data_IF_881996091296
#
_entry.id   IF_881996091296
#
_cell.length_a   1.000
_cell.length_b   1.000
_cell.length_c   1.000
_cell.angle_alpha   90.00
_cell.angle_beta   90.00
_cell.angle_gamma   90.00
#
_symmetry.space_group_name_H-M   'P 1'
#
loop_
_entity.id
_entity.type
_entity.pdbx_description
1 polymer ?
#
# COMPACT_ATOMS: atom_id res chain seq x y z
N UNK A 1 36.01 4.87 -80.05
CA UNK A 1 34.78 4.84 -78.89
C UNK A 1 34.90 4.16 -78.12
N UNK A 2 35.62 2.77 -77.90
CA UNK A 2 35.51 1.47 -77.05
C UNK A 2 36.21 2.39 -75.94
N UNK A 3 37.69 2.74 -76.01
CA UNK A 3 38.26 3.13 -74.60
C UNK A 3 37.42 4.02 -73.71
N UNK A 4 36.56 5.20 -73.99
CA UNK A 4 36.37 5.73 -73.33
C UNK A 4 34.72 5.26 -72.36
N UNK A 5 33.80 4.33 -73.04
CA UNK A 5 32.89 3.35 -72.20
C UNK A 5 33.75 2.61 -71.21
N UNK A 6 34.26 2.24 -71.26
CA UNK A 6 35.65 1.16 -70.38
C UNK A 6 35.58 2.19 -69.31
N UNK A 7 36.30 3.49 -69.24
CA UNK A 7 36.39 4.50 -68.05
C UNK A 7 35.16 4.87 -67.51
N UNK A 8 34.23 4.97 -68.38
CA UNK A 8 33.23 5.50 -68.10
C UNK A 8 32.50 4.68 -67.04
N UNK A 9 32.31 3.04 -67.54
CA UNK A 9 31.82 2.32 -66.76
C UNK A 9 32.65 1.44 -65.20
N UNK A 10 34.16 1.76 -65.34
CA UNK A 10 34.87 1.59 -63.81
C UNK A 10 34.60 2.74 -62.95
N UNK A 11 34.13 4.27 -63.33
CA UNK A 11 33.76 5.55 -62.61
C UNK A 11 32.68 4.98 -61.95
N UNK A 12 31.38 4.44 -62.72
CA UNK A 12 30.29 4.40 -62.16
C UNK A 12 30.35 2.76 -61.25
N UNK A 13 31.08 2.18 -61.89
CA UNK A 13 31.15 1.23 -60.40
C UNK A 13 31.97 1.11 -59.28
N UNK A 14 33.13 2.16 -59.39
CA UNK A 14 33.16 2.78 -58.03
C UNK A 14 32.43 3.77 -56.96
N UNK A 15 31.67 4.52 -58.02
CA UNK A 15 30.93 5.87 -57.23
C UNK A 15 29.62 4.80 -56.51
N UNK A 16 29.32 3.47 -57.06
CA UNK A 16 28.30 2.92 -56.34
C UNK A 16 29.07 1.64 -55.43
N UNK A 17 30.10 1.10 -55.59
CA UNK A 17 30.54 0.77 -54.22
C UNK A 17 30.67 1.99 -53.15
N UNK A 18 31.07 3.04 -53.37
CA UNK A 18 30.58 4.02 -52.10
C UNK A 18 29.80 4.21 -51.59
N UNK A 19 28.11 4.59 -52.65
CA UNK A 19 27.40 4.37 -51.86
C UNK A 19 26.96 3.59 -51.22
N UNK A 20 27.63 2.16 -51.06
CA UNK A 20 26.83 1.14 -50.41
C UNK A 20 27.46 0.98 -49.07
N UNK A 21 28.63 1.81 -48.85
CA UNK A 21 29.48 1.73 -47.53
C UNK A 21 28.90 2.94 -46.86
N UNK A 22 28.07 4.12 -47.03
CA UNK A 22 27.16 4.79 -46.72
C UNK A 22 26.48 4.48 -45.93
N UNK A 23 25.65 3.23 -46.74
CA UNK A 23 24.31 2.68 -45.57
C UNK A 23 24.55 1.54 -44.40
N UNK A 24 25.41 1.78 -44.26
CA UNK A 24 25.78 0.78 -42.52
C UNK A 24 25.40 1.41 -41.68
N UNK A 25 25.38 2.91 -41.45
CA UNK A 25 24.74 3.61 -39.94
C UNK A 25 23.65 4.02 -40.48
N UNK A 26 22.49 3.35 -40.85
CA UNK A 26 21.53 3.38 -40.44
C UNK A 26 20.48 2.09 -40.18
N UNK A 27 21.28 1.16 -39.82
CA UNK A 27 20.74 -0.07 -39.61
C UNK A 27 20.21 -0.20 -38.13
N UNK A 28 18.99 -0.66 -37.53
CA UNK A 28 18.40 -0.03 -36.38
C UNK A 28 19.60 -1.17 -35.55
N UNK A 29 19.85 -0.52 -34.09
CA UNK A 29 20.51 -0.66 -33.43
C UNK A 29 19.73 -1.26 -32.15
N UNK A 30 20.45 -1.91 -31.13
CA UNK A 30 19.86 -2.61 -29.88
C UNK A 30 19.89 -1.15 -29.25
N UNK A 31 20.16 -0.07 -29.02
CA UNK A 31 20.61 1.14 -28.17
C UNK A 31 22.15 1.92 -28.52
N UNK A 32 22.03 3.10 -27.71
CA UNK A 32 22.95 4.04 -28.19
C UNK A 32 24.20 3.17 -28.15
N UNK A 33 25.43 3.78 -28.54
CA UNK A 33 26.53 3.37 -28.46
C UNK A 33 27.33 4.52 -27.10
N UNK A 34 28.71 3.57 -26.56
CA UNK A 34 29.22 4.38 -25.66
C UNK A 34 29.67 5.98 -25.91
N UNK A 35 30.10 6.57 -27.51
CA UNK A 35 30.76 7.70 -28.27
C UNK A 35 29.19 8.07 -27.96
N UNK A 36 28.06 8.21 -28.49
CA UNK A 36 26.54 8.44 -28.69
C UNK A 36 26.43 8.92 -27.37
N UNK A 37 26.64 8.13 -26.10
CA UNK A 37 25.80 8.56 -24.77
C UNK A 37 26.89 9.40 -23.73
N UNK A 38 28.42 9.25 -24.48
CA UNK A 38 29.19 10.79 -24.07
C UNK A 38 28.93 11.68 -24.48
N UNK A 39 28.80 11.94 -26.25
CA UNK A 39 29.02 12.87 -26.79
C UNK A 39 27.54 13.96 -26.48
N UNK A 40 26.47 13.07 -26.02
CA UNK A 40 25.59 13.85 -25.49
C UNK A 40 25.50 14.46 -23.66
N UNK A 41 26.87 14.29 -23.28
CA UNK A 41 26.51 14.69 -22.17
C UNK A 41 27.96 15.69 -22.13
N UNK A 42 28.17 16.05 -23.49
CA UNK A 42 29.37 17.48 -23.30
C UNK A 42 28.91 18.55 -24.21
N UNK A 43 27.59 17.99 -24.80
CA UNK A 43 27.31 19.56 -25.56
C UNK A 43 26.69 20.64 -24.72
N UNK A 44 26.41 21.55 -25.06
CA UNK A 44 26.02 22.90 -25.07
C UNK A 44 24.86 22.57 -24.15
N UNK A 45 23.84 22.21 -24.30
CA UNK A 45 22.98 21.47 -23.15
C UNK A 45 22.89 19.99 -22.92
N UNK A 46 23.41 19.82 -21.78
CA UNK A 46 23.69 18.63 -21.95
C UNK A 46 22.44 17.59 -21.63
N UNK A 47 21.82 16.65 -21.88
CA UNK A 47 20.52 16.20 -21.80
C UNK A 47 20.83 14.82 -20.32
N UNK A 48 22.26 14.78 -20.39
CA UNK A 48 22.26 13.50 -18.98
C UNK A 48 24.10 14.02 -18.62
N UNK A 49 23.98 13.84 -17.01
CA UNK A 49 25.18 13.70 -16.64
C UNK A 49 25.80 12.72 -16.43
N UNK A 50 27.06 12.02 -17.12
CA UNK A 50 27.69 11.55 -16.38
C UNK A 50 28.91 10.82 -15.39
N UNK A 51 28.32 10.24 -14.80
CA UNK A 51 28.73 10.55 -12.88
C UNK A 51 29.82 8.77 -13.04
N UNK A 52 31.27 8.56 -12.55
CA UNK A 52 31.94 7.18 -13.02
C UNK A 52 31.46 6.44 -11.86
N UNK A 53 31.02 5.36 -12.31
CA UNK A 53 30.90 4.80 -10.75
C UNK A 53 31.59 4.15 -9.93
N UNK A 54 32.15 4.78 -8.46
CA UNK A 54 32.77 4.66 -7.59
C UNK A 54 32.43 4.02 -6.49
N UNK A 55 33.02 3.54 -5.17
CA UNK A 55 32.46 3.46 -4.20
C UNK A 55 31.66 4.09 -3.41
N UNK A 56 32.51 5.91 -3.62
CA UNK A 56 31.85 7.00 -2.58
C UNK A 56 30.25 7.03 -3.68
N UNK A 57 30.39 7.33 -5.32
CA UNK A 57 29.24 8.20 -5.56
C UNK A 57 28.23 6.67 -5.43
N UNK A 58 28.60 5.45 -5.11
CA UNK A 58 27.54 4.06 -4.86
C UNK A 58 26.95 4.71 -3.72
N UNK A 59 27.75 5.08 -2.57
CA UNK A 59 27.38 5.42 -1.21
C UNK A 59 26.52 6.79 -1.12
N UNK A 60 26.78 7.37 -1.82
CA UNK A 60 26.06 8.74 -1.69
C UNK A 60 24.70 8.64 -2.40
N UNK A 61 24.57 7.62 -3.58
CA UNK A 61 23.55 7.44 -4.51
C UNK A 61 22.64 6.52 -3.56
N UNK A 62 22.91 5.90 -2.95
CA UNK A 62 22.28 4.88 -1.89
C UNK A 62 20.88 6.03 -1.20
N UNK A 63 19.53 5.36 -2.37
CA UNK A 63 18.17 5.89 -1.75
C UNK A 63 18.39 5.65 -0.15
N UNK A 64 18.01 6.84 0.61
CA UNK A 64 17.67 6.15 2.21
C UNK A 64 16.50 5.97 2.07
N UNK A 65 16.02 4.22 2.64
CA UNK A 65 15.15 3.57 2.27
C UNK A 65 14.23 3.59 3.68
N UNK A 66 14.48 4.69 4.82
CA UNK A 66 13.52 4.68 5.41
C UNK A 66 12.59 5.19 5.33
N UNK A 67 11.82 4.57 5.00
CA UNK A 67 10.52 4.58 5.05
C UNK A 67 10.09 4.04 6.44
N UNK A 68 9.22 4.84 7.33
CA UNK A 68 8.44 4.67 8.41
C UNK A 68 7.30 5.54 8.93
N UNK A 69 6.77 4.96 10.36
CA UNK A 69 6.19 5.89 11.20
C UNK A 69 6.76 7.12 11.47
N UNK A 70 5.72 8.37 11.53
CA UNK A 70 6.15 9.35 11.92
C UNK A 70 5.41 9.26 13.45
N UNK A 71 6.52 10.13 14.51
CA UNK A 71 6.00 9.49 16.11
C UNK A 71 4.67 10.07 16.19
N UNK A 72 3.61 10.41 15.74
CA UNK A 72 2.24 10.93 16.08
C UNK A 72 1.67 9.95 15.46
N UNK A 73 2.17 8.92 14.64
CA UNK A 73 1.45 7.40 14.67
C UNK A 73 2.03 6.31 15.18
N UNK A 74 3.19 6.45 15.80
CA UNK A 74 3.87 5.37 16.70
C UNK A 74 3.33 5.55 18.06
N UNK A 75 3.28 7.16 18.53
CA UNK A 75 3.31 7.57 19.85
C UNK A 75 0.97 7.09 20.42
N UNK A 76 0.69 7.05 19.30
CA UNK A 76 -0.89 6.78 19.06
C UNK A 76 -1.70 5.71 20.32
N UNK A 77 -2.03 6.17 21.02
CA UNK A 77 -2.89 5.11 21.82
C UNK A 77 -3.61 3.67 21.33
N UNK A 78 -3.71 2.62 21.21
CA UNK A 78 -5.01 1.65 20.94
C UNK A 78 -6.51 2.62 21.66
N UNK A 79 -7.40 2.53 20.80
CA UNK A 79 -8.74 2.89 21.11
C UNK A 79 -9.20 1.58 22.12
N UNK A 80 -9.89 2.45 23.31
CA UNK A 80 -10.40 1.64 24.06
C UNK A 80 -11.64 0.97 23.45
N UNK A 81 -11.75 -0.36 22.75
CA UNK A 81 -12.77 -1.32 21.88
C UNK A 81 -14.14 -1.53 23.16
N UNK A 82 -13.98 -1.32 24.19
CA UNK A 82 -15.17 -1.59 25.30
C UNK A 82 -16.18 -0.43 25.09
N UNK A 83 -15.94 0.64 24.65
CA UNK A 83 -16.33 1.91 24.52
C UNK A 83 -17.53 2.05 23.38
N UNK A 84 -18.76 2.05 23.82
CA UNK A 84 -19.96 2.44 22.75
C UNK A 84 -19.54 3.94 22.18
N UNK A 85 -19.91 3.86 20.68
CA UNK A 85 -19.88 5.16 20.09
C UNK A 85 -20.77 5.26 19.41
N UNK A 86 -21.30 6.36 18.74
CA UNK A 86 -22.10 7.09 17.85
C UNK A 86 -22.49 5.72 16.38
N UNK A 87 -23.07 5.11 15.98
CA UNK A 87 -23.13 3.95 14.37
C UNK A 87 -22.94 2.33 15.47
N UNK A 88 -22.18 2.11 16.77
CA UNK A 88 -22.53 0.92 16.69
C UNK A 88 -23.82 0.49 16.75
N UNK A 89 -24.21 -0.84 16.78
CA UNK A 89 -25.27 -1.71 16.88
C UNK A 89 -25.31 -2.37 18.18
N UNK A 90 -26.42 -2.21 19.11
CA UNK A 90 -26.38 -3.26 20.56
C UNK A 90 -27.54 -3.98 20.11
N UNK A 91 -27.42 -4.79 21.15
CA UNK A 91 -28.24 -6.28 21.30
C UNK A 91 -28.49 -6.15 22.77
N UNK A 92 -30.02 -6.20 22.97
CA UNK A 92 -30.33 -5.94 24.51
C UNK A 92 -31.16 -7.46 24.50
N UNK A 93 -30.63 -8.01 25.92
CA UNK A 93 -31.80 -9.15 25.96
C UNK A 93 -32.37 -8.48 27.54
N UNK A 94 -33.89 -8.43 27.83
CA UNK A 94 -34.38 -8.06 29.08
C UNK A 94 -35.10 -9.06 29.09
N UNK A 95 -35.23 -10.03 30.84
CA UNK A 95 -36.03 -10.65 31.37
C UNK A 95 -36.88 -10.09 32.62
N UNK A 96 -37.66 -10.37 32.63
CA UNK A 96 -38.75 -9.69 34.06
C UNK A 96 -39.73 -10.69 34.86
N UNK A 97 -39.17 -10.61 35.56
CA UNK A 97 -39.44 -11.91 37.30
C UNK A 97 -41.57 -11.65 36.73
N UNK A 98 -41.86 -11.68 36.02
CA UNK A 98 -43.61 -11.87 36.45
C UNK A 98 -43.92 -12.42 35.06
N UNK A 99 -45.47 -12.80 35.34
CA UNK A 99 -46.12 -13.58 34.10
C UNK A 99 -46.42 -12.95 33.02
N UNK A 100 -46.98 -11.58 33.29
CA UNK A 100 -47.30 -10.61 31.82
C UNK A 100 -46.45 -9.24 32.05
N UNK A 101 -45.60 -9.19 31.56
CA UNK A 101 -44.56 -8.37 31.80
C UNK A 101 -44.47 -7.43 30.71
N UNK A 102 -44.04 -6.26 31.17
CA UNK A 102 -44.05 -4.99 29.77
C UNK A 102 -43.76 -5.38 28.78
N UNK A 103 -42.59 -5.90 28.59
CA UNK A 103 -41.98 -6.07 27.46
C UNK A 103 -41.86 -7.49 26.90
N UNK A 104 -42.11 -8.48 27.71
CA UNK A 104 -42.52 -10.06 27.43
C UNK A 104 -43.95 -10.53 26.65
N UNK A 105 -44.28 -10.89 26.13
CA UNK A 105 -45.16 -11.09 25.40
C UNK A 105 -45.65 -12.78 25.44
N UNK A 106 -46.37 -13.30 25.97
CA UNK A 106 -47.02 -15.03 26.17
C UNK A 106 -45.62 -15.53 26.78
N UNK A 107 -45.64 -16.77 26.77
CA UNK A 107 -45.02 -17.43 27.34
C UNK A 107 -43.43 -17.34 27.15
N UNK A 108 -42.94 -16.01 26.84
CA UNK A 108 -41.58 -15.83 27.46
C UNK A 108 -41.46 -14.80 28.25
N UNK A 109 -40.36 -14.96 29.12
CA UNK A 109 -40.01 -14.26 30.42
C UNK A 109 -39.13 -13.28 30.01
N UNK A 110 -38.08 -12.89 28.53
CA UNK A 110 -37.05 -12.23 28.09
C UNK A 110 -38.01 -11.78 26.54
N UNK A 111 -37.78 -10.48 26.96
CA UNK A 111 -37.81 -9.25 25.69
C UNK A 111 -36.19 -9.61 24.83
N UNK A 112 -36.42 -9.63 23.88
CA UNK A 112 -35.02 -9.12 22.77
C UNK A 112 -35.26 -7.80 21.83
N UNK A 113 -34.23 -7.23 21.64
CA UNK A 113 -34.41 -5.90 21.17
C UNK A 113 -33.18 -6.06 20.40
N UNK A 114 -33.02 -6.66 19.14
CA UNK A 114 -31.71 -6.50 18.22
C UNK A 114 -32.17 -5.55 17.43
N UNK A 115 -30.21 -4.69 17.00
CA UNK A 115 -30.04 -4.09 16.22
C UNK A 115 -30.37 -2.40 16.13
N UNK A 116 -30.60 -2.24 17.90
CA UNK A 116 -30.38 -0.87 18.15
C UNK A 116 -29.42 -0.08 18.15
N UNK A 117 -29.16 0.79 16.42
CA UNK A 117 -28.17 1.65 16.14
C UNK A 117 -28.46 2.52 17.49
N UNK A 118 -26.89 2.67 18.17
CA UNK A 118 -26.77 4.27 18.61
C UNK A 118 -26.87 5.35 17.78
N UNK A 119 -27.59 6.00 18.04
CA UNK A 119 -27.63 7.89 16.65
C UNK A 119 -26.31 8.43 17.18
N UNK A 120 -26.50 9.46 16.44
CA UNK A 120 -25.60 10.40 16.20
C UNK A 120 -25.34 11.29 18.30
N UNK A 121 -26.52 11.62 18.14
CA UNK A 121 -26.11 12.21 19.68
C UNK A 121 -25.27 11.00 20.77
N UNK A 122 -25.12 9.72 20.79
CA UNK A 122 -24.41 9.21 21.25
C UNK A 122 -25.90 8.03 22.02
N UNK A 123 -26.99 8.17 22.12
CA UNK A 123 -28.43 7.43 22.94
C UNK A 123 -29.14 6.22 21.92
N UNK A 124 -29.18 5.31 22.82
CA UNK A 124 -30.39 4.50 22.02
C UNK A 124 -31.70 4.73 22.75
N UNK A 125 -32.76 4.01 22.09
CA UNK A 125 -33.82 4.28 22.52
C UNK A 125 -34.39 3.05 22.67
N UNK A 126 -35.26 2.82 24.14
CA UNK A 126 -35.27 1.39 24.85
C UNK A 126 -36.63 1.68 25.42
N UNK A 127 -37.43 0.79 24.93
CA UNK A 127 -39.44 0.67 25.44
C UNK A 127 -39.19 0.91 26.79
N UNK A 128 -39.95 1.85 27.45
CA UNK A 128 -40.40 2.21 29.01
C UNK A 128 -39.14 2.86 29.51
N UNK A 129 -38.23 2.33 29.52
CA UNK A 129 -36.89 3.09 30.02
C UNK A 129 -36.61 4.70 28.81
N UNK A 130 -37.18 4.79 27.84
CA UNK A 130 -36.69 6.08 27.31
C UNK A 130 -35.38 6.62 26.53
N UNK A 131 -34.88 7.41 26.23
CA UNK A 131 -33.66 7.87 26.10
C UNK A 131 -32.45 7.67 26.48
N UNK A 132 -31.92 6.28 26.30
CA UNK A 132 -30.44 6.54 27.42
C UNK A 132 -29.59 6.47 26.30
N UNK A 133 -28.44 7.14 27.57
CA UNK A 133 -26.92 7.53 26.55
C UNK A 133 -26.02 6.41 26.92
N UNK A 134 -25.81 6.42 25.95
CA UNK A 134 -24.95 4.72 25.64
C UNK A 134 -23.00 5.48 25.61
N UNK A 135 -23.31 6.00 24.66
CA UNK A 135 -22.03 6.84 24.29
C UNK A 135 -20.81 6.89 24.72
N UNK A 136 -19.72 6.87 25.22
CA UNK A 136 -18.91 6.48 26.21
C UNK A 136 -18.58 5.50 27.23
N UNK A 137 -19.67 5.03 27.21
CA UNK A 137 -19.70 4.04 28.62
C UNK A 137 -19.82 2.53 27.73
N UNK A 138 -19.40 1.72 28.74
CA UNK A 138 -19.31 -0.17 28.59
C UNK A 138 -20.37 -0.62 28.31
N UNK A 139 -20.46 -1.51 27.97
CA UNK A 139 -22.07 -2.29 28.05
C UNK A 139 -22.27 -2.76 29.31
N UNK A 140 -21.23 -2.97 30.43
CA UNK A 140 -21.76 -3.40 32.10
C UNK A 140 -22.62 -2.02 32.22
N UNK A 141 -21.60 -0.85 32.10
CA UNK A 141 -22.73 -0.17 32.51
C UNK A 141 -23.68 0.55 32.29
N UNK A 142 -23.81 0.50 30.41
CA UNK A 142 -25.33 0.63 29.55
C UNK A 142 -26.15 -0.16 30.74
N UNK A 143 -25.53 -1.57 30.65
CA UNK A 143 -26.96 -2.29 31.29
C UNK A 143 -27.30 -2.34 33.24
N UNK A 144 -26.19 -1.34 33.92
CA UNK A 144 -27.04 -0.58 35.12
C UNK A 144 -27.87 -0.03 34.97
N UNK A 145 -27.29 1.08 34.06
CA UNK A 145 -28.49 2.34 33.31
C UNK A 145 -29.91 2.27 32.88
N UNK A 146 -29.68 0.97 31.83
CA UNK A 146 -30.99 0.57 31.97
C UNK A 146 -31.68 0.00 32.63
N UNK A 147 -31.33 -1.37 33.36
CA UNK A 147 -31.32 -1.93 35.19
C UNK A 147 -32.32 -0.71 35.67
N UNK A 148 -31.41 0.33 36.09
CA UNK A 148 -31.87 1.75 36.91
C UNK A 148 -33.17 2.10 36.42
N UNK A 149 -33.30 2.44 35.41
CA UNK A 149 -33.99 3.29 34.23
C UNK A 149 -35.63 2.29 34.51
N UNK A 150 -35.54 0.62 34.36
CA UNK A 150 -36.37 0.18 34.29
C UNK A 150 -36.93 -0.42 35.81
N UNK A 151 -36.36 -0.35 36.65
CA UNK A 151 -36.52 -0.62 38.17
C UNK A 151 -38.09 0.12 38.67
N UNK A 152 -38.57 1.23 38.19
CA UNK A 152 -40.08 1.80 38.57
C UNK A 152 -40.86 1.16 37.94
N UNK A 153 -40.80 0.86 36.58
CA UNK A 153 -41.15 0.09 35.72
C UNK A 153 -41.81 -1.28 35.61
N UNK A 154 -41.05 -1.94 36.02
CA UNK A 154 -41.25 -3.88 36.00
C UNK A 154 -40.59 -3.54 37.18
N UNK A 155 -41.05 -5.21 38.39
CA UNK A 155 -40.06 -5.64 38.79
C UNK A 155 -38.95 -6.83 38.52
N UNK A 156 -38.00 -6.53 38.95
CA UNK A 156 -36.59 -7.31 38.94
C UNK A 156 -36.10 -7.64 37.71
N UNK A 157 -35.99 -6.54 36.65
CA UNK A 157 -35.24 -6.21 35.74
C UNK A 157 -34.16 -6.69 35.15
N UNK A 158 -34.01 -7.65 34.68
CA UNK A 158 -32.28 -8.01 34.23
C UNK A 158 -32.24 -7.93 32.92
N UNK A 159 -31.14 -7.51 32.72
CA UNK A 159 -30.50 -7.03 31.92
C UNK A 159 -29.20 -7.01 30.96
N UNK A 160 -29.15 -7.85 29.51
CA UNK A 160 -27.99 -8.08 29.29
C UNK A 160 -28.07 -7.06 28.09
N UNK A 161 -26.72 -6.48 27.81
CA UNK A 161 -26.33 -5.87 26.65
C UNK A 161 -24.74 -6.42 26.16
N UNK A 162 -24.91 -6.49 24.68
CA UNK A 162 -24.07 -6.92 23.80
C UNK A 162 -23.46 -5.90 22.38
N UNK A 163 -22.63 -5.60 21.76
CA UNK A 163 -22.69 -5.25 20.91
C UNK A 163 -22.59 -6.18 20.08
N UNK A 164 -23.45 -5.87 19.17
CA UNK A 164 -23.70 -6.67 18.06
C UNK A 164 -23.04 -6.77 16.14
N UNK A 165 -22.65 -5.10 16.17
CA UNK A 165 -21.74 -4.74 15.25
C UNK A 165 -21.30 -3.53 15.79
N UNK A 166 -19.52 -2.98 15.13
CA UNK A 166 -19.29 -1.85 15.73
C UNK A 166 -18.59 -1.15 14.37
N UNK A 167 -19.62 -0.23 14.11
CA UNK A 167 -19.62 0.75 13.16
C UNK A 167 -19.28 2.06 13.69
N UNK A 168 -19.13 2.36 14.92
CA UNK A 168 -18.48 3.84 15.76
C UNK A 168 -16.91 3.98 15.51
N UNK A 169 -16.28 2.57 15.45
CA UNK A 169 -14.70 3.22 14.41
C UNK A 169 -14.26 2.11 13.58
N UNK A 170 -14.18 2.82 12.32
CA UNK A 170 -13.58 2.09 11.42
C UNK A 170 -12.48 2.36 10.53
N UNK A 171 -11.66 1.64 10.01
CA UNK A 171 -10.74 2.11 9.00
C UNK A 171 -11.11 1.71 7.50
N UNK A 172 -10.71 2.48 6.62
CA UNK A 172 -10.70 1.65 5.20
C UNK A 172 -9.44 0.91 4.72
N UNK A 173 -10.00 -0.30 4.08
CA UNK A 173 -8.73 -0.62 3.29
C UNK A 173 -8.67 -1.34 1.87
N UNK A 174 -7.62 -0.82 1.03
CA UNK A 174 -7.73 -0.45 -0.37
C UNK A 174 -6.41 -0.77 -1.14
N UNK A 175 -6.31 -1.57 -2.29
CA UNK A 175 -5.18 -2.12 -3.01
C UNK A 175 -5.21 -3.51 -2.86
N UNK A 176 -3.62 -4.10 -2.77
CA UNK A 176 -3.28 -5.12 -3.23
C UNK A 176 -3.55 -6.15 -1.60
N UNK A 177 -4.43 -6.01 -1.03
CA UNK A 177 -5.05 -7.05 -0.08
C UNK A 177 -6.53 -7.74 -0.70
N UNK A 178 -6.40 -8.96 0.04
CA UNK A 178 -7.44 -9.79 -0.18
C UNK A 178 -8.81 -9.83 0.13
N UNK A 179 -9.13 -8.74 1.18
CA UNK A 179 -10.48 -7.90 1.49
C UNK A 179 -10.73 -6.70 1.44
N UNK A 180 -10.66 -5.54 0.13
CA UNK A 180 -10.86 -4.68 0.10
C UNK A 180 -12.05 -3.91 0.90
N UNK A 181 -12.16 -3.18 2.00
CA UNK A 181 -13.62 -2.89 2.44
C UNK A 181 -13.20 -1.27 3.78
N UNK A 182 -14.31 -1.62 4.46
CA UNK A 182 -14.52 -0.81 5.37
C UNK A 182 -14.46 -1.98 6.95
N UNK A 183 -13.80 -1.81 7.63
CA UNK A 183 -13.18 -2.62 8.71
C UNK A 183 -13.51 -2.44 9.92
N UNK A 184 -14.34 -2.77 11.01
CA UNK A 184 -14.37 -2.62 12.35
C UNK A 184 -13.70 -2.21 12.96
N UNK A 185 -12.80 -1.17 13.74
CA UNK A 185 -11.96 -1.34 14.83
C UNK A 185 -12.31 -2.41 16.11
N UNK A 186 -12.14 -3.30 16.61
CA UNK A 186 -12.83 -4.17 17.11
C UNK A 186 -11.23 -4.67 18.43
N UNK A 187 -11.39 -5.02 19.50
CA UNK A 187 -10.01 -5.50 20.54
C UNK A 187 -9.31 -6.38 20.01
N UNK A 188 -9.66 -7.15 18.80
CA UNK A 188 -8.56 -7.98 18.16
C UNK A 188 -7.74 -7.71 17.06
N UNK A 189 -8.55 -6.06 16.20
CA UNK A 189 -8.07 -5.83 15.08
C UNK A 189 -7.69 -3.70 15.12
N UNK A 190 -7.47 -3.80 16.53
CA UNK A 190 -6.92 -2.36 16.79
C UNK A 190 -5.61 -1.61 16.06
N UNK A 191 -4.48 -2.94 15.86
CA UNK A 191 -3.33 -2.64 15.46
C UNK A 191 -3.63 -3.15 13.95
N UNK A 192 -2.27 -2.31 13.15
CA UNK A 192 -2.16 -2.04 11.90
C UNK A 192 -1.90 -3.73 11.11
N UNK A 193 -1.16 -4.40 11.94
CA UNK A 193 -0.76 -6.05 11.38
C UNK A 193 -2.03 -6.62 11.72
N UNK A 194 -3.00 -6.76 12.48
CA UNK A 194 -4.30 -7.67 12.98
C UNK A 194 -5.03 -7.06 12.20
N UNK A 195 -5.21 -5.89 11.40
CA UNK A 195 -5.97 -5.19 10.94
C UNK A 195 -5.95 -5.63 9.56
N UNK A 196 -4.77 -5.86 9.16
CA UNK A 196 -4.04 -6.50 7.29
C UNK A 196 -4.57 -7.96 7.21
N UNK A 197 -4.19 -8.53 8.46
CA UNK A 197 -4.59 -9.96 8.42
C UNK A 197 -6.30 -10.83 8.51
N UNK A 198 -7.00 -9.94 9.44
CA UNK A 198 -8.43 -9.77 9.26
C UNK A 198 -9.49 -9.47 7.75
N UNK A 199 -8.28 -8.55 6.80
CA UNK A 199 -8.62 -8.07 5.63
C UNK A 199 -8.20 -9.15 4.71
N UNK A 200 -8.32 -10.35 4.80
CA UNK A 200 -7.39 -11.42 4.36
C UNK A 200 -6.06 -11.55 3.44
N UNK A 201 -5.12 -10.72 4.50
CA UNK A 201 -4.17 -10.44 4.50
C UNK A 201 -3.11 -10.39 2.92
N UNK A 202 -2.32 -10.73 2.54
CA UNK A 202 -1.43 -10.42 1.37
C UNK A 202 -1.16 -11.46 -0.03
N UNK A 203 -1.21 -11.50 -1.01
CA UNK A 203 -1.31 -12.39 -1.93
C UNK A 203 -0.09 -12.56 -2.46
N UNK A 204 1.26 -10.88 -2.26
CA UNK A 204 2.46 -10.75 -2.72
C UNK A 204 3.79 -11.10 -1.80
N UNK A 205 4.75 -11.04 -2.02
CA UNK A 205 5.72 -10.89 -0.76
C UNK A 205 5.91 -9.94 0.27
N UNK A 206 5.78 -9.70 0.96
CA UNK A 206 5.95 -8.53 2.41
C UNK A 206 7.05 -7.76 1.39
N UNK A 207 8.14 -7.93 0.76
CA UNK A 207 9.60 -7.38 1.11
C UNK A 207 8.85 -6.30 -0.17
N UNK A 208 8.42 -6.57 -1.36
CA UNK A 208 7.50 -6.13 -2.06
C UNK A 208 6.22 -4.93 -2.08
N UNK A 209 5.84 -4.75 -0.74
CA UNK A 209 4.81 -4.23 -0.54
C UNK A 209 4.94 -3.08 0.27
N UNK A 210 3.98 -2.11 0.15
CA UNK A 210 4.01 -0.63 0.62
C UNK A 210 2.92 -0.65 1.81
N UNK A 211 2.64 -0.01 3.01
CA UNK A 211 1.88 0.05 2.90
C UNK A 211 1.91 1.31 3.67
N UNK A 212 0.68 2.29 2.90
CA UNK A 212 0.41 3.44 3.49
C UNK A 212 -0.38 3.53 4.34
N UNK A 213 -0.90 4.59 5.53
CA UNK A 213 -1.38 4.93 6.73
C UNK A 213 -1.64 6.45 6.39
N UNK A 214 -2.79 6.67 6.11
CA UNK A 214 -3.38 8.23 5.64
C UNK A 214 -4.62 8.46 6.90
N UNK A 215 -4.22 9.26 7.72
CA UNK A 215 -4.67 9.94 9.29
C UNK A 215 -4.79 11.30 8.95
N UNK A 216 -6.87 11.83 8.91
CA UNK A 216 -6.49 13.09 7.86
C UNK A 216 -5.91 13.71 7.49
N UNK A 217 -5.10 14.64 7.53
CA UNK A 217 -3.71 14.94 6.78
C UNK A 217 -2.60 14.44 6.43
N UNK A 218 -2.51 13.71 7.49
CA UNK A 218 -0.81 12.84 7.62
C UNK A 218 -1.28 11.97 6.89
N UNK A 219 0.70 11.36 6.43
CA UNK A 219 0.60 10.05 5.61
C UNK A 219 2.04 9.41 5.97
N UNK A 220 1.90 8.53 6.20
CA UNK A 220 3.34 7.72 6.55
C UNK A 220 3.11 6.39 5.41
N UNK A 221 4.38 6.35 5.55
CA UNK A 221 4.76 4.90 4.98
C UNK A 221 5.65 3.59 5.64
N UNK A 222 5.20 2.55 5.32
CA UNK A 222 6.44 1.66 5.88
C UNK A 222 6.13 0.30 4.79
N UNK A 223 7.30 0.03 4.62
CA UNK A 223 7.38 -1.80 4.06
C UNK A 223 6.31 -2.69 4.79
N UNK A 224 6.03 -3.84 4.23
CA UNK A 224 5.00 -4.79 5.30
C UNK A 224 6.10 -5.74 5.78
N UNK A 225 7.42 -5.99 5.33
CA UNK A 225 8.12 -6.90 6.09
C UNK A 225 8.68 -6.36 7.27
N UNK A 226 9.29 -4.52 7.15
CA UNK A 226 9.49 -3.92 8.48
C UNK A 226 8.30 -3.74 9.36
N UNK A 227 6.84 -3.97 8.98
CA UNK A 227 6.58 -4.12 9.91
C UNK A 227 5.85 -5.32 10.87
N UNK A 228 6.48 -6.36 10.11
CA UNK A 228 6.49 -7.63 10.53
C UNK A 228 7.78 -7.79 11.34
N UNK A 229 8.88 -7.37 10.93
CA UNK A 229 10.48 -7.66 11.78
C UNK A 229 10.40 -6.53 13.00
N UNK A 230 9.58 -5.72 13.32
CA UNK A 230 9.42 -4.57 13.98
C UNK A 230 8.52 -3.97 14.48
N UNK A 231 8.61 -4.95 15.89
CA UNK A 231 6.94 -4.92 16.46
C UNK A 231 6.70 -3.52 16.72
N UNK A 232 7.30 -2.66 17.41
CA UNK A 232 7.36 -1.11 17.51
C UNK A 232 6.48 -0.28 16.07
N UNK A 233 6.47 -0.83 14.91
CA UNK A 233 6.03 -0.17 13.40
C UNK A 233 4.40 -0.81 13.77
N UNK A 234 3.89 -1.85 14.49
CA UNK A 234 3.01 -2.07 14.51
C UNK A 234 2.07 -1.04 15.02
N UNK A 235 1.43 0.24 14.41
CA UNK A 235 1.05 1.34 14.90
C UNK A 235 -0.85 1.20 15.31
N UNK A 236 -1.28 1.94 16.72
CA UNK A 236 -2.87 1.63 16.82
C UNK A 236 -3.38 2.28 15.89
N UNK A 237 -4.39 1.93 15.28
CA UNK A 237 -5.55 2.36 14.47
C UNK A 237 -6.61 3.69 14.82
N UNK A 238 -7.00 4.29 14.64
CA UNK A 238 -8.33 5.44 14.51
C UNK A 238 -9.18 5.28 13.91
N UNK A 239 -10.03 5.77 13.99
CA UNK A 239 -11.22 6.13 13.52
C UNK A 239 -11.00 6.93 12.51
N UNK A 240 -11.61 6.88 10.83
CA UNK A 240 -11.72 7.20 9.48
C UNK A 240 -10.07 7.11 9.18
N UNK A 241 -9.14 5.90 9.78
CA UNK A 241 -7.58 5.92 8.72
C UNK A 241 -8.08 5.27 7.79
N UNK A 242 -6.94 5.58 6.70
CA UNK A 242 -7.26 5.00 5.49
C UNK A 242 -5.93 4.69 5.13
N UNK A 243 -5.58 2.50 4.65
CA UNK A 243 -5.07 2.07 4.77
C UNK A 243 -4.77 1.70 3.14
N UNK A 244 -3.56 2.04 2.50
CA UNK A 244 -3.68 1.83 1.61
C UNK A 244 -2.34 1.19 1.23
N UNK A 245 -2.58 0.05 0.06
CA UNK A 245 -1.57 -1.10 -0.31
C UNK A 245 -0.97 -1.44 -1.59
N UNK A 246 -0.07 -1.25 -1.72
CA UNK A 246 0.23 -0.93 -2.84
C UNK A 246 1.62 -1.66 -3.12
N UNK A 247 1.81 -2.79 -3.97
CA UNK A 247 2.72 -3.57 -4.43
C UNK A 247 3.94 -2.59 -4.98
N UNK A 248 4.88 -2.84 -5.29
CA UNK A 248 6.08 -2.22 -5.73
C UNK A 248 6.16 -2.71 -7.27
N UNK A 249 5.95 -1.90 -8.21
CA UNK A 249 5.54 -1.90 -10.10
C UNK A 249 7.12 -1.53 -10.36
N UNK A 250 8.10 -1.08 -9.54
CA UNK A 250 9.23 -0.37 -10.24
C UNK A 250 10.14 -2.03 -10.91
N UNK A 251 10.39 -1.08 -12.45
CA UNK A 251 10.74 -1.98 -13.36
C UNK A 251 11.75 -1.56 -13.76
N UNK A 252 13.38 -2.20 -14.35
CA UNK A 252 14.50 -1.71 -15.22
C UNK A 252 14.49 -2.33 -16.50
N UNK A 253 15.13 -1.41 -17.68
CA UNK A 253 14.97 -1.79 -18.91
C UNK A 253 16.10 -1.95 -18.92
N UNK A 254 16.63 -3.36 -20.01
CA UNK A 254 18.38 -3.06 -20.27
C UNK A 254 18.01 -3.64 -21.55
N UNK A 255 19.29 -3.28 -21.93
CA UNK A 255 19.23 -2.80 -23.60
C UNK A 255 20.97 -2.86 -24.05
N UNK A 256 20.89 -3.16 -25.85
CA UNK A 256 22.54 -3.26 -26.02
C UNK A 256 22.85 -4.72 -26.03
N UNK A 257 24.11 -4.66 -26.14
CA UNK A 257 25.29 -6.25 -25.93
C UNK A 257 24.89 -7.19 -24.88
N UNK A 258 23.68 -7.59 -24.24
CA UNK A 258 23.02 -8.73 -23.15
C UNK A 258 22.96 -10.06 -23.92
N UNK A 259 22.51 -10.82 -23.33
CA UNK A 259 21.83 -11.96 -23.26
C UNK A 259 20.80 -12.17 -24.10
N UNK A 260 19.84 -11.24 -23.69
CA UNK A 260 18.80 -10.77 -24.32
C UNK A 260 18.17 -9.23 -23.57
N UNK A 261 17.37 -8.08 -24.23
CA UNK A 261 16.90 -6.97 -24.13
C UNK A 261 15.60 -7.47 -23.27
N UNK A 262 15.25 -6.67 -22.00
CA UNK A 262 14.02 -6.80 -21.72
C UNK A 262 13.60 -5.77 -20.41
N UNK A 263 12.35 -5.57 -20.61
CA UNK A 263 11.96 -4.90 -19.53
C UNK A 263 11.64 -6.03 -17.95
N UNK A 264 12.67 -5.74 -16.63
CA UNK A 264 12.23 -6.43 -15.83
C UNK A 264 11.43 -5.73 -14.69
N UNK A 265 10.47 -6.70 -13.83
CA UNK A 265 10.18 -6.13 -12.71
C UNK A 265 11.35 -5.87 -11.48
N UNK A 266 11.22 -5.97 -10.56
CA UNK A 266 12.03 -5.48 -9.19
C UNK A 266 11.29 -6.74 -8.75
N UNK A 267 11.99 -7.92 -8.04
CA UNK A 267 11.17 -9.03 -7.23
C UNK A 267 11.90 -8.69 -6.24
N UNK A 268 12.84 -7.87 -5.92
CA UNK A 268 13.32 -7.81 -4.44
C UNK A 268 13.28 -5.86 -4.43
N UNK A 269 13.78 -5.65 -2.98
CA UNK A 269 13.44 -3.90 -2.46
C UNK A 269 14.66 -3.04 -2.99
N UNK A 270 15.52 -4.10 -3.00
CA UNK A 270 16.87 -3.46 -3.99
C UNK A 270 17.55 -4.70 -4.97
N UNK A 271 18.15 -3.71 -6.07
CA UNK A 271 18.89 -5.02 -7.29
C UNK A 271 20.33 -4.25 -7.12
N UNK A 272 20.96 -4.72 -7.40
CA UNK A 272 22.69 -4.70 -8.16
C UNK A 272 22.47 -4.39 -9.10
N UNK A 273 23.29 -3.11 -9.73
CA UNK A 273 23.84 -3.82 -11.72
C UNK A 273 24.17 -4.66 -11.92
N UNK A 274 24.92 -5.44 -10.96
CA UNK A 274 25.02 -6.92 -11.55
C UNK A 274 24.40 -7.83 -11.49
N UNK A 275 23.13 -8.15 -10.81
CA UNK A 275 21.99 -8.42 -10.52
C UNK A 275 21.00 -8.52 -11.26
N UNK A 276 20.98 -7.17 -11.94
CA UNK A 276 19.94 -7.00 -12.92
C UNK A 276 20.66 -7.30 -14.45
N UNK A 277 21.75 -7.13 -14.72
CA UNK A 277 22.81 -7.96 -15.67
C UNK A 277 22.52 -9.43 -16.00
N UNK A 278 22.47 -10.34 -14.89
CA UNK A 278 22.59 -11.49 -14.34
C UNK A 278 21.17 -11.82 -14.69
N UNK A 279 19.96 -11.35 -14.68
CA UNK A 279 18.51 -11.69 -15.04
C UNK A 279 18.13 -11.86 -16.47
N UNK A 280 18.86 -10.90 -17.00
CA UNK A 280 19.30 -11.39 -18.44
C UNK A 280 20.39 -12.15 -19.60
N UNK A 281 20.80 -12.85 -18.51
CA UNK A 281 21.80 -13.59 -19.16
C UNK A 281 23.35 -13.24 -19.09
N UNK A 282 23.23 -11.78 -18.51
CA UNK A 282 24.72 -10.93 -18.65
C UNK A 282 25.28 -10.18 -19.92
N UNK A 283 26.20 -9.83 -19.99
CA UNK A 283 27.02 -9.22 -21.10
C UNK A 283 27.56 -9.91 -22.19
N UNK A 284 27.07 -9.58 -22.87
CA UNK A 284 27.61 -10.42 -24.72
C UNK A 284 29.33 -11.22 -24.33
N UNK A 285 29.63 -12.25 -24.59
CA UNK A 285 31.44 -12.00 -24.42
C UNK A 285 31.42 -11.68 -25.65
N UNK A 286 30.85 -11.72 -26.84
CA UNK A 286 31.68 -11.17 -28.37
C UNK A 286 31.39 -9.90 -28.57
N UNK A 287 30.52 -9.09 -27.74
CA UNK A 287 29.75 -8.10 -28.16
C UNK A 287 29.76 -7.20 -27.37
N UNK A 288 30.13 -7.16 -26.07
CA UNK A 288 30.11 -6.21 -24.95
C UNK A 288 31.67 -5.56 -24.65
N UNK A 289 31.30 -4.01 -24.80
CA UNK A 289 32.20 -3.86 -23.89
C UNK A 289 31.94 -3.48 -22.35
N UNK A 290 32.70 -4.36 -21.41
CA UNK A 290 32.76 -4.04 -19.64
C UNK A 290 32.72 -3.04 -19.25
N UNK A 291 33.43 -2.20 -20.09
CA UNK A 291 33.93 -0.75 -19.43
C UNK A 291 32.55 0.45 -20.19
N UNK A 292 32.06 -0.23 -21.17
CA UNK A 292 30.56 0.51 -21.45
C UNK A 292 29.71 0.27 -20.88
N UNK A 293 29.28 0.08 -19.61
CA UNK A 293 28.16 -0.39 -19.12
C UNK A 293 27.33 1.22 -18.55
N UNK A 294 26.63 1.58 -19.00
CA UNK A 294 25.88 2.97 -17.65
C UNK A 294 24.28 1.93 -17.45
N UNK A 295 24.06 3.02 -16.33
CA UNK A 295 22.89 2.67 -15.73
C UNK A 295 22.62 4.36 -16.15
N UNK A 296 21.30 4.54 -16.53
CA UNK A 296 20.37 5.56 -16.95
C UNK A 296 19.13 5.78 -15.64
N UNK A 297 18.90 6.57 -14.76
CA UNK A 297 18.12 7.17 -13.30
C UNK A 297 17.41 8.56 -14.35
N UNK A 298 16.15 7.98 -14.24
CA UNK A 298 15.71 9.59 -14.45
C UNK A 298 15.32 10.46 -12.93
N UNK A 299 16.26 11.46 -12.33
CA UNK A 299 15.81 12.68 -11.44
C UNK A 299 14.44 12.81 -11.35
N UNK A 300 13.39 12.47 -10.80
CA UNK A 300 12.73 13.84 -10.57
C UNK A 300 12.90 14.75 -9.62
N UNK A 301 13.18 15.71 -10.41
CA UNK A 301 13.72 17.51 -10.01
C UNK A 301 12.01 17.47 -9.11
N UNK A 302 12.37 17.45 -7.81
CA UNK A 302 11.03 17.60 -6.91
C UNK A 302 11.21 19.20 -6.80
N UNK A 303 10.62 20.04 -7.65
CA UNK A 303 10.49 21.28 -7.39
C UNK A 303 10.10 21.82 -5.90
#
# INVERSE_FOLDING_TARGET
MTSIMIKINKIILISACFGVISSCTILPRSGPNRFEVTASARGENPTAHIVPVTPEVVYETKMPAALGFTKSFLQAQPLNAELIRPGDTLHLTIWENVEDGLLSSGMSSAATLSDLQVDGSGRIFVPYAGRIQVAGHTPEEIRQLITQALQDQTHDPQVEVRRSAGAGATVSIIGSVGGQGIYPILHQTRTLSTMLASAGGLGVKAELVRVTVIRGQLRSEVWLDELYDRPEMDIALRDGDRILIEADQRSFVIMGATGRQAQVPFDQREISALEALSRVGGLSAYQADPKGVFVLRKEDQSI
#
